data_IF_009233736946
#
_entry.id   IF_009233736946
#
_cell.length_a   1.000
_cell.length_b   1.000
_cell.length_c   1.000
_cell.angle_alpha   90.00
_cell.angle_beta   90.00
_cell.angle_gamma   90.00
#
_symmetry.space_group_name_H-M   'P 1'
#
loop_
_entity.id
_entity.type
_entity.pdbx_description
1 polymer ?
#
# COMPACT_ATOMS: atom_id res chain seq x y z
N UNK A 1 -36.00 -17.40 25.96
CA UNK A 1 -35.12 -16.31 25.99
C UNK A 1 -35.73 -14.78 26.31
N UNK A 2 -35.70 -14.23 27.59
CA UNK A 2 -36.79 -12.88 27.80
C UNK A 2 -36.07 -11.82 27.50
N UNK A 3 -36.95 -10.78 26.83
CA UNK A 3 -36.23 -9.53 26.00
C UNK A 3 -35.22 -8.75 27.19
N UNK A 4 -35.53 -9.03 28.60
CA UNK A 4 -34.65 -8.81 29.24
C UNK A 4 -33.38 -8.69 29.60
N UNK A 5 -32.99 -10.24 28.77
CA UNK A 5 -31.82 -10.31 29.29
C UNK A 5 -31.16 -9.81 28.01
N UNK A 6 -31.55 -9.53 27.15
CA UNK A 6 -31.21 -8.72 25.68
C UNK A 6 -30.53 -7.53 25.64
N UNK A 7 -31.78 -6.64 26.88
CA UNK A 7 -31.62 -5.06 27.17
C UNK A 7 -30.17 -5.38 28.23
N UNK A 8 -30.11 -5.81 28.64
CA UNK A 8 -29.14 -6.13 30.01
C UNK A 8 -27.65 -5.63 29.22
N UNK A 9 -27.50 -7.04 27.82
CA UNK A 9 -26.38 -6.93 27.10
C UNK A 9 -26.35 -6.08 26.35
N UNK A 10 -26.78 -5.20 25.78
CA UNK A 10 -26.76 -3.93 25.35
C UNK A 10 -26.43 -2.81 26.04
N UNK A 11 -26.94 -2.77 27.63
CA UNK A 11 -26.62 -1.27 28.16
C UNK A 11 -25.19 -1.80 28.57
N UNK A 12 -24.84 -3.09 29.04
CA UNK A 12 -23.06 -3.62 29.36
C UNK A 12 -22.40 -3.50 27.96
N UNK A 13 -22.70 -3.58 27.08
CA UNK A 13 -21.65 -3.38 25.99
C UNK A 13 -21.39 -1.69 25.40
N UNK A 14 -22.49 -1.05 25.70
CA UNK A 14 -22.66 0.53 25.95
C UNK A 14 -21.34 1.00 26.89
N UNK A 15 -21.92 0.41 28.14
CA UNK A 15 -21.01 0.86 29.77
C UNK A 15 -19.39 0.67 29.39
N UNK A 16 -19.13 -0.59 28.43
CA UNK A 16 -17.67 -1.20 28.27
C UNK A 16 -17.04 -0.67 27.03
N UNK A 17 -17.93 0.09 26.16
CA UNK A 17 -17.29 0.90 25.28
C UNK A 17 -16.82 2.47 25.88
N UNK A 18 -17.47 2.94 27.31
CA UNK A 18 -17.03 4.25 27.82
C UNK A 18 -16.04 4.55 28.44
N UNK A 19 -14.98 3.60 28.80
CA UNK A 19 -13.55 3.23 29.10
C UNK A 19 -12.12 3.14 28.51
N UNK A 20 -12.49 3.78 27.18
CA UNK A 20 -11.06 4.33 26.76
C UNK A 20 -10.15 5.38 27.32
N UNK A 21 -8.84 5.34 27.77
CA UNK A 21 -8.25 6.03 28.31
C UNK A 21 -8.14 7.22 27.67
N UNK A 22 -8.32 8.15 27.51
CA UNK A 22 -8.17 9.70 26.64
C UNK A 22 -6.76 9.48 26.69
N UNK A 23 -5.56 9.01 25.65
CA UNK A 23 -4.58 9.26 25.16
C UNK A 23 -4.69 10.88 25.26
N UNK A 24 -4.30 11.49 25.83
CA UNK A 24 -3.78 12.89 25.58
C UNK A 24 -3.04 12.99 24.26
N UNK A 25 -3.91 13.90 23.58
CA UNK A 25 -2.98 14.51 22.15
C UNK A 25 -2.07 14.65 22.67
N UNK A 26 -0.03 14.07 22.69
CA UNK A 26 0.81 14.61 22.40
C UNK A 26 0.56 15.16 21.25
N UNK A 27 0.90 17.06 20.61
CA UNK A 27 0.71 17.26 19.55
C UNK A 27 1.90 15.84 18.64
N UNK A 28 1.70 15.67 17.61
CA UNK A 28 2.39 14.87 16.63
C UNK A 28 3.28 16.10 16.11
N UNK A 29 4.80 16.19 16.86
CA UNK A 29 5.88 16.93 16.58
C UNK A 29 5.90 16.26 15.12
N UNK A 30 4.77 16.70 13.85
CA UNK A 30 5.24 17.02 12.71
C UNK A 30 6.61 18.37 12.76
N UNK A 31 7.32 17.71 12.06
CA UNK A 31 8.82 17.85 12.20
C UNK A 31 8.93 20.21 11.71
N UNK A 32 9.02 20.48 12.75
CA UNK A 32 9.08 22.27 12.10
C UNK A 32 9.83 22.37 11.51
N UNK A 33 9.69 22.27 10.34
CA UNK A 33 10.83 23.57 9.59
C UNK A 33 10.79 23.45 7.87
N UNK A 34 9.83 22.19 7.62
CA UNK A 34 9.63 22.05 5.80
C UNK A 34 8.54 23.02 5.05
N UNK A 35 7.61 23.54 5.67
CA UNK A 35 6.02 24.46 5.68
C UNK A 35 6.70 25.96 5.27
N UNK A 36 7.69 26.09 4.48
CA UNK A 36 8.29 27.62 4.08
C UNK A 36 8.67 27.71 2.80
N UNK A 37 7.40 27.82 1.80
CA UNK A 37 7.51 28.13 0.21
C UNK A 37 7.00 26.83 -0.53
N UNK A 38 5.36 26.62 -0.19
CA UNK A 38 4.87 25.45 -1.56
C UNK A 38 5.30 26.54 -3.09
N UNK A 39 6.59 26.46 -3.63
CA UNK A 39 6.15 26.89 -5.10
C UNK A 39 5.24 25.49 -5.55
N UNK A 40 4.85 26.61 -6.62
CA UNK A 40 4.12 25.73 -7.65
C UNK A 40 4.92 24.76 -8.34
N UNK A 41 4.83 23.48 -8.21
CA UNK A 41 5.92 22.23 -8.52
C UNK A 41 5.42 21.60 -10.00
N UNK A 42 6.11 21.54 -10.69
CA UNK A 42 5.36 20.48 -11.98
C UNK A 42 5.10 19.63 -11.59
N UNK A 43 3.56 19.26 -11.97
CA UNK A 43 2.85 17.74 -12.04
C UNK A 43 3.53 16.75 -12.29
N UNK A 44 4.54 16.35 -13.20
CA UNK A 44 5.16 15.59 -13.94
C UNK A 44 7.01 15.84 -13.75
N UNK A 45 7.30 16.69 -13.14
CA UNK A 45 8.69 16.95 -13.42
C UNK A 45 9.61 15.64 -12.77
N UNK A 46 11.00 15.00 -13.32
CA UNK A 46 11.81 13.86 -12.84
C UNK A 46 13.10 14.62 -12.64
N UNK A 47 13.17 15.98 -12.78
CA UNK A 47 14.25 16.37 -12.28
C UNK A 47 14.36 17.39 -10.70
N UNK A 48 13.11 17.42 -10.70
CA UNK A 48 12.61 17.75 -9.03
C UNK A 48 13.25 16.77 -7.97
N UNK A 49 14.32 17.35 -7.13
CA UNK A 49 14.47 16.56 -5.93
C UNK A 49 13.76 16.26 -4.81
N UNK A 50 12.98 14.58 -4.74
CA UNK A 50 11.94 14.77 -4.14
C UNK A 50 12.99 14.25 -3.11
N UNK A 51 13.11 14.68 -1.51
CA UNK A 51 13.89 13.68 -0.80
C UNK A 51 12.98 13.21 0.32
N UNK A 52 13.75 11.93 0.17
CA UNK A 52 13.27 10.75 1.30
C UNK A 52 13.80 10.02 2.39
N UNK A 53 14.37 11.04 3.05
CA UNK A 53 15.38 10.44 4.11
C UNK A 53 14.40 10.83 4.89
N UNK A 54 14.72 9.83 6.13
CA UNK A 54 13.53 10.38 7.36
C UNK A 54 12.11 10.06 7.37
N UNK A 55 11.83 9.53 5.99
CA UNK A 55 10.55 9.09 5.41
C UNK A 55 9.83 7.47 6.05
N UNK A 56 10.60 6.61 6.77
CA UNK A 56 10.38 5.32 7.09
C UNK A 56 10.49 4.65 5.77
N UNK A 57 11.45 5.06 4.63
CA UNK A 57 11.61 4.96 3.11
C UNK A 57 12.75 3.49 3.42
N UNK A 58 11.91 1.98 3.11
CA UNK A 58 13.00 0.94 2.96
C UNK A 58 14.31 1.14 1.57
N UNK A 59 13.97 2.36 0.46
CA UNK A 59 15.19 2.35 -0.27
C UNK A 59 16.62 2.99 0.39
N UNK A 60 16.00 4.10 1.45
CA UNK A 60 17.07 5.26 2.32
C UNK A 60 17.09 4.80 3.33
N UNK A 61 16.32 4.66 4.12
CA UNK A 61 16.16 4.79 5.25
C UNK A 61 16.96 3.61 6.58
N UNK A 62 16.47 2.34 5.30
CA UNK A 62 17.30 1.00 5.57
C UNK A 62 18.23 0.85 5.37
N UNK A 63 18.98 1.01 4.18
CA UNK A 63 20.53 1.33 4.18
C UNK A 63 21.45 1.46 5.20
N UNK A 64 20.86 2.67 6.38
CA UNK A 64 21.90 2.92 7.59
C UNK A 64 21.92 1.51 8.26
N UNK A 65 20.65 1.05 8.23
CA UNK A 65 20.59 0.13 9.52
C UNK A 65 21.12 -1.22 8.44
N UNK A 66 21.30 -1.74 7.46
CA UNK A 66 21.92 -2.53 6.19
C UNK A 66 23.63 -2.44 6.42
N UNK A 67 24.43 -1.00 6.68
CA UNK A 67 25.59 -0.55 6.80
C UNK A 67 25.86 0.21 7.94
N UNK A 68 25.94 -0.33 8.93
CA UNK A 68 26.30 0.57 9.80
C UNK A 68 27.33 1.14 10.20
N UNK A 69 27.44 2.47 10.87
CA UNK A 69 29.05 2.75 10.33
C UNK A 69 29.19 3.30 9.12
N UNK A 70 28.36 3.09 8.16
CA UNK A 70 29.08 3.59 6.79
C UNK A 70 27.88 4.74 6.47
N UNK A 71 29.12 5.51 5.36
CA UNK A 71 28.35 6.71 4.94
C UNK A 71 27.57 6.61 3.46
N UNK A 72 26.02 6.33 3.32
CA UNK A 72 25.39 6.14 2.54
C UNK A 72 25.04 7.39 1.91
N UNK A 73 25.70 7.31 0.53
CA UNK A 73 25.50 8.67 -0.40
C UNK A 73 24.85 8.45 -1.43
N UNK A 74 24.21 7.49 -2.00
CA UNK A 74 22.75 7.10 -2.70
C UNK A 74 22.62 5.57 -2.70
N UNK A 75 21.40 5.53 -2.96
CA UNK A 75 19.92 4.00 -2.33
C UNK A 75 19.81 3.90 -3.57
N UNK A 76 20.66 3.15 -4.51
CA UNK A 76 20.07 2.40 -5.74
C UNK A 76 19.53 0.94 -5.84
N UNK A 77 19.65 0.33 -4.64
CA UNK A 77 18.80 -1.45 -4.51
C UNK A 77 17.42 -1.57 -4.75
N UNK A 78 16.82 -0.72 -4.31
CA UNK A 78 15.43 -1.05 -4.26
C UNK A 78 14.45 -0.68 -5.16
N UNK A 79 13.51 -1.29 -5.92
CA UNK A 79 13.09 -1.12 -6.97
C UNK A 79 11.76 -0.43 -6.87
N UNK A 80 11.68 1.16 -5.75
CA UNK A 80 10.70 2.03 -6.03
C UNK A 80 11.45 3.34 -6.87
N UNK A 81 10.47 4.20 -7.14
CA UNK A 81 10.96 5.54 -7.45
C UNK A 81 11.44 6.51 -6.48
N UNK A 82 12.31 7.36 -6.75
CA UNK A 82 12.29 8.90 -5.79
C UNK A 82 11.47 10.47 -6.39
N UNK A 83 10.35 10.40 -7.24
CA UNK A 83 9.53 10.91 -7.80
C UNK A 83 8.28 10.85 -6.88
N UNK A 84 7.79 12.27 -7.08
CA UNK A 84 6.12 12.54 -6.97
C UNK A 84 5.58 11.69 -7.46
N UNK A 85 4.61 11.37 -7.37
CA UNK A 85 3.45 10.36 -7.50
C UNK A 85 2.64 11.18 -8.47
N UNK A 86 1.80 10.74 -9.81
CA UNK A 86 0.92 11.85 -10.56
C UNK A 86 -0.18 12.28 -10.02
N UNK A 87 -0.25 13.17 -9.76
CA UNK A 87 -1.03 13.99 -9.32
C UNK A 87 -2.72 13.45 -8.91
N UNK A 88 -3.01 12.64 -10.44
CA UNK A 88 -4.38 11.98 -10.41
C UNK A 88 -4.44 10.61 -9.46
N UNK A 89 -3.54 10.34 -8.74
CA UNK A 89 -3.19 9.18 -7.68
C UNK A 89 -3.56 9.89 -6.67
N UNK A 90 -2.51 11.06 -6.00
CA UNK A 90 -2.91 11.81 -4.74
C UNK A 90 -4.24 12.17 -4.84
N UNK A 91 -4.89 12.96 -5.87
CA UNK A 91 -6.09 13.07 -5.87
C UNK A 91 -7.26 12.25 -5.46
N UNK A 92 -6.94 11.21 -6.25
CA UNK A 92 -7.71 9.74 -5.74
C UNK A 92 -7.29 9.32 -4.51
N UNK A 93 -6.28 9.15 -3.97
CA UNK A 93 -6.12 8.96 -2.32
C UNK A 93 -6.83 9.93 -1.62
N UNK A 94 -6.54 11.42 -1.69
CA UNK A 94 -7.01 12.46 -0.84
C UNK A 94 -8.80 12.10 -0.81
N UNK A 95 -9.20 11.94 -2.23
CA UNK A 95 -11.01 11.76 -2.10
C UNK A 95 -11.24 10.80 -1.18
N UNK A 96 -10.23 9.80 -1.19
CA UNK A 96 -10.80 8.17 -0.15
C UNK A 96 -10.78 8.71 0.95
N UNK A 97 -9.89 9.77 1.34
CA UNK A 97 -9.04 9.79 2.64
C UNK A 97 -10.46 11.01 3.50
N UNK A 98 -10.98 11.50 2.86
CA UNK A 98 -12.26 12.61 3.17
C UNK A 98 -13.42 11.66 3.63
N UNK A 99 -12.97 10.82 3.03
CA UNK A 99 -14.74 9.70 3.33
C UNK A 99 -14.19 8.90 4.32
N UNK A 100 -14.69 9.40 5.80
CA UNK A 100 -14.54 8.88 7.11
C UNK A 100 -14.94 7.48 7.41
N UNK A 101 -15.15 6.75 6.89
CA UNK A 101 -15.76 5.65 6.90
C UNK A 101 -14.71 4.28 6.27
N UNK A 102 -14.50 3.81 7.02
CA UNK A 102 -12.79 2.83 6.82
C UNK A 102 -13.13 0.93 6.96
N UNK A 103 -14.10 0.85 7.11
CA UNK A 103 -14.90 -0.53 7.34
C UNK A 103 -14.34 -1.39 5.78
N UNK A 104 -15.20 -2.41 5.68
CA UNK A 104 -15.01 -3.68 4.21
C UNK A 104 -15.77 -2.52 3.18
N UNK A 105 -14.43 -2.63 2.45
CA UNK A 105 -14.54 -2.18 0.81
C UNK A 105 -14.94 -3.29 -0.11
N UNK A 106 -16.20 -3.03 -0.49
CA UNK A 106 -16.65 -3.89 -2.08
C UNK A 106 -15.85 -3.34 -3.29
N UNK A 107 -14.66 -4.11 -3.92
CA UNK A 107 -14.32 -3.22 -5.15
C UNK A 107 -15.53 -3.35 -6.15
N UNK A 108 -15.10 -2.49 -6.52
CA UNK A 108 -16.15 -1.92 -7.73
C UNK A 108 -15.86 -2.19 -8.98
N UNK A 109 -16.15 -2.81 -10.26
CA UNK A 109 -16.50 -2.78 -11.19
C UNK A 109 -15.53 -2.13 -12.00
N UNK A 110 -15.63 -0.99 -12.03
CA UNK A 110 -15.02 0.34 -12.35
C UNK A 110 -13.41 0.05 -12.06
N UNK A 111 -12.85 -0.73 -11.33
CA UNK A 111 -11.67 -0.92 -11.02
C UNK A 111 -11.19 -2.23 -11.98
N UNK A 112 -12.02 -3.29 -12.29
CA UNK A 112 -11.63 -4.08 -13.60
C UNK A 112 -11.93 -3.72 -14.72
N UNK A 113 -12.92 -2.56 -15.08
CA UNK A 113 -13.12 -2.05 -16.03
C UNK A 113 -11.60 -1.90 -16.46
N UNK A 114 -10.89 -0.54 -14.96
CA UNK A 114 -9.84 0.07 -15.82
C UNK A 114 -8.50 -0.95 -16.35
N UNK A 115 -8.36 -2.04 -15.25
CA UNK A 115 -7.28 -2.81 -15.92
C UNK A 115 -7.65 -3.84 -17.08
N UNK A 116 -8.57 -4.11 -17.32
CA UNK A 116 -9.46 -4.41 -18.92
C UNK A 116 -8.84 -3.37 -19.85
N UNK A 117 -9.11 -2.09 -19.93
CA UNK A 117 -8.58 -1.07 -20.75
C UNK A 117 -7.94 -0.93 -20.85
N UNK A 118 -7.07 -0.93 -19.80
CA UNK A 118 -5.53 -0.75 -19.84
C UNK A 118 -4.32 -1.74 -20.51
N UNK A 119 -4.81 -2.41 -20.27
CA UNK A 119 -4.39 -3.98 -21.35
C UNK A 119 -4.42 -3.55 -22.57
N UNK A 120 -6.06 -3.61 -22.70
CA UNK A 120 -6.32 -3.25 -24.41
C UNK A 120 -5.69 -2.64 -25.09
N UNK A 121 -5.62 -1.07 -24.40
CA UNK A 121 -5.22 0.05 -25.03
C UNK A 121 -3.27 -0.31 -24.98
N UNK A 122 -2.63 -0.54 -24.19
CA UNK A 122 -1.32 -0.57 -24.01
C UNK A 122 -0.48 -1.92 -24.76
N UNK A 123 -1.52 -2.89 -24.39
CA UNK A 123 -0.69 -4.32 -25.16
C UNK A 123 -1.29 -4.64 -26.19
N UNK A 124 -3.29 -4.21 -26.61
CA UNK A 124 -3.72 -4.82 -27.61
C UNK A 124 -4.66 -6.39 -27.08
N UNK A 125 -4.30 -6.48 -25.91
CA UNK A 125 -4.51 -8.04 -25.38
C UNK A 125 -6.22 -7.58 -25.21
N UNK A 126 -6.76 -8.70 -25.47
CA UNK A 126 -8.39 -8.68 -24.91
C UNK A 126 -8.41 -9.73 -23.29
N UNK A 127 -8.80 -9.26 -22.74
CA UNK A 127 -9.68 -10.00 -21.44
C UNK A 127 -10.69 -9.42 -20.54
N UNK A 128 -11.13 -10.83 -20.41
CA UNK A 128 -12.35 -11.04 -19.83
C UNK A 128 -12.24 -10.52 -17.96
N UNK A 129 -13.53 -10.56 -17.46
CA UNK A 129 -13.87 -10.09 -15.87
C UNK A 129 -13.44 -10.99 -15.43
N UNK A 130 -13.62 -12.68 -15.34
CA UNK A 130 -13.83 -13.51 -15.11
C UNK A 130 -12.43 -14.24 -15.24
N UNK A 131 -11.21 -13.64 -15.62
CA UNK A 131 -9.85 -14.05 -15.79
C UNK A 131 -8.84 -13.09 -14.80
N UNK A 132 -9.84 -12.29 -13.89
CA UNK A 132 -8.74 -11.46 -12.99
C UNK A 132 -9.67 -11.93 -11.58
N UNK A 133 -8.59 -12.07 -11.20
CA UNK A 133 -8.29 -12.23 -9.46
C UNK A 133 -7.55 -11.24 -9.07
N UNK A 134 -8.35 -11.01 -7.38
CA UNK A 134 -7.23 -9.87 -6.44
C UNK A 134 -6.28 -10.33 -6.12
N UNK A 135 -4.96 -9.78 -5.54
CA UNK A 135 -3.98 -10.79 -4.69
C UNK A 135 -2.90 -9.25 -4.70
N UNK A 136 -3.06 -9.17 -2.61
CA UNK A 136 -2.24 -8.01 -2.17
C UNK A 136 -0.96 -7.94 -2.63
N UNK A 137 -0.25 -8.59 -3.76
CA UNK A 137 1.24 -8.46 -5.07
C UNK A 137 1.66 -9.67 -5.76
N UNK A 138 2.53 -9.41 -6.10
CA UNK A 138 2.93 -10.89 -7.24
C UNK A 138 3.55 -11.95 -6.77
N UNK A 139 3.89 -11.35 -5.63
CA UNK A 139 4.35 -12.91 -4.90
C UNK A 139 3.61 -13.54 -4.25
N UNK A 140 2.74 -12.71 -3.14
CA UNK A 140 1.23 -13.97 -3.08
C UNK A 140 0.88 -14.55 -3.86
N UNK A 141 0.54 -13.84 -5.30
CA UNK A 141 -0.63 -14.50 -6.06
C UNK A 141 0.57 -15.68 -6.72
N UNK A 142 1.57 -15.73 -6.90
CA UNK A 142 2.40 -16.43 -7.26
C UNK A 142 2.80 -17.44 -6.41
N UNK A 143 2.89 -17.87 -5.19
CA UNK A 143 2.70 -18.65 -4.15
C UNK A 143 1.50 -19.42 -3.88
N UNK A 144 0.07 -18.51 -4.49
CA UNK A 144 -1.08 -19.01 -4.27
C UNK A 144 -1.08 -20.36 -5.61
N UNK A 145 -0.45 -19.38 -6.29
CA UNK A 145 -0.68 -20.48 -8.15
C UNK A 145 -0.07 -21.55 -7.81
N UNK A 146 1.45 -21.90 -7.50
CA UNK A 146 2.44 -23.20 -6.97
C UNK A 146 1.59 -23.73 -6.03
N UNK A 147 0.66 -23.52 -4.82
CA UNK A 147 -0.31 -23.95 -4.07
C UNK A 147 -1.33 -25.08 -4.72
N UNK A 148 -1.90 -24.32 -5.76
CA UNK A 148 -3.00 -24.58 -6.15
C UNK A 148 -2.58 -25.24 -7.48
N UNK A 149 -1.37 -25.01 -7.68
CA UNK A 149 -0.71 -26.16 -9.77
C UNK A 149 -0.41 -27.07 -9.33
N UNK A 150 0.80 -27.16 -8.00
CA UNK A 150 2.07 -28.24 -7.70
C UNK A 150 1.49 -28.45 -6.51
N UNK A 151 0.98 -30.13 -6.77
CA UNK A 151 1.11 -31.07 -5.41
C UNK A 151 2.64 -30.79 -4.42
N UNK A 152 2.60 -31.65 -3.56
CA UNK A 152 3.67 -31.60 -2.54
C UNK A 152 4.92 -32.25 -3.07
N UNK A 153 5.92 -32.38 -3.45
CA UNK A 153 7.07 -32.76 -4.23
C UNK A 153 7.08 -32.58 -5.76
N UNK A 154 6.31 -32.00 -6.19
CA UNK A 154 6.50 -31.37 -7.37
C UNK A 154 7.52 -30.13 -7.64
N UNK A 155 8.26 -30.37 -8.95
CA UNK A 155 9.42 -28.90 -9.06
C UNK A 155 8.81 -27.73 -10.08
N UNK A 156 9.36 -27.09 -9.81
CA UNK A 156 9.46 -25.54 -10.25
C UNK A 156 10.53 -25.17 -11.24
N UNK A 157 10.31 -24.85 -12.45
CA UNK A 157 11.46 -24.14 -13.06
C UNK A 157 11.35 -22.71 -13.12
N UNK A 158 12.73 -22.45 -12.69
CA UNK A 158 13.12 -20.94 -12.66
C UNK A 158 14.14 -20.94 -13.64
N UNK A 159 14.08 -19.72 -14.34
CA UNK A 159 15.34 -19.39 -15.03
C UNK A 159 16.42 -18.36 -14.01
N UNK A 160 17.43 -18.42 -13.81
CA UNK A 160 18.20 -17.51 -13.38
C UNK A 160 19.25 -17.38 -14.47
N UNK A 161 19.82 -15.68 -13.74
CA UNK A 161 19.75 -15.30 -12.15
C UNK A 161 18.20 -14.31 -12.64
N UNK A 162 16.94 -14.46 -11.49
CA UNK A 162 15.49 -14.10 -11.27
C UNK A 162 15.56 -13.10 -10.26
N UNK A 163 14.35 -13.24 -9.74
CA UNK A 163 14.22 -12.07 -8.55
C UNK A 163 14.21 -13.43 -7.37
N UNK A 164 15.27 -12.38 -6.34
CA UNK A 164 15.66 -13.36 -5.33
C UNK A 164 14.87 -13.97 -4.31
N UNK A 165 12.90 -13.26 -5.00
CA UNK A 165 12.27 -13.90 -3.72
C UNK A 165 11.90 -15.09 -4.29
N UNK A 166 12.15 -15.45 -5.66
CA UNK A 166 11.36 -16.75 -6.21
C UNK A 166 12.39 -18.01 -5.80
N UNK A 167 13.93 -17.35 -5.46
CA UNK A 167 14.30 -18.70 -4.86
C UNK A 167 14.01 -19.24 -3.45
#
# INVERSE_FOLDING_TARGET
>A
MTKDKINKSRRRLIQSAGTLPIAVSTPIAFGDDHQKNYKKHDAFSLDEIYPRWKTDSAKWDLQTKRFPGQKIHAAMDIADLDFRTAPVITEAITKRVLHENWGYILTPDSYYESIINWIKKRYGEEISRDQLLLATGVLPAIQSAIRAFCPKNSKVVLNSPGYSELY
#
